data_IF_691543027135
#
_entry.id   IF_691543027135
#
_cell.length_a   1.000
_cell.length_b   1.000
_cell.length_c   1.000
_cell.angle_alpha   90.00
_cell.angle_beta   90.00
_cell.angle_gamma   90.00
#
_symmetry.space_group_name_H-M   'P 1'
#
loop_
_entity.id
_entity.type
_entity.pdbx_description
1 polymer ?
#
# COMPACT_ATOMS: atom_id res chain seq x y z
N UNK A 1 1.48 70.47 66.63
CA UNK A 1 0.48 70.39 67.32
C UNK A 1 -0.55 70.24 65.90
N UNK A 2 -1.30 69.40 65.47
CA UNK A 2 -1.76 68.88 64.26
C UNK A 2 -3.25 69.06 64.41
N UNK A 3 -4.12 70.10 64.70
CA UNK A 3 -5.60 70.21 64.82
C UNK A 3 -5.46 70.96 63.48
N UNK A 4 -6.00 70.28 62.57
CA UNK A 4 -6.24 70.84 61.27
C UNK A 4 -8.37 70.75 60.91
N UNK A 5 -8.66 71.67 61.45
CA UNK A 5 -10.30 72.11 61.13
C UNK A 5 -10.89 71.51 59.91
N UNK A 6 -10.12 72.07 58.77
CA UNK A 6 -10.19 71.79 57.54
C UNK A 6 -11.20 70.87 57.19
N UNK A 7 -10.81 69.39 57.54
CA UNK A 7 -11.63 68.03 57.54
C UNK A 7 -12.80 67.86 58.17
N UNK A 8 -12.77 68.64 59.29
CA UNK A 8 -14.08 68.84 60.28
C UNK A 8 -15.43 69.50 59.71
N UNK A 9 -15.01 70.67 58.84
CA UNK A 9 -16.06 71.15 58.36
C UNK A 9 -16.88 70.21 57.13
N UNK A 10 -16.29 69.25 56.92
CA UNK A 10 -17.46 67.69 56.08
C UNK A 10 -18.59 66.96 57.05
N UNK A 11 -18.29 66.87 58.14
CA UNK A 11 -19.34 66.79 59.18
C UNK A 11 -20.03 67.73 59.25
N UNK A 12 -19.89 68.75 59.46
CA UNK A 12 -20.95 70.18 60.09
C UNK A 12 -21.95 70.31 58.60
N UNK A 13 -21.88 70.49 58.15
CA UNK A 13 -22.65 71.27 56.73
C UNK A 13 -23.09 70.12 55.51
N UNK A 14 -23.85 69.54 54.75
CA UNK A 14 -23.87 68.81 53.86
C UNK A 14 -23.34 69.10 52.58
N UNK A 15 -22.68 68.30 52.58
CA UNK A 15 -21.69 68.86 50.92
C UNK A 15 -22.31 67.73 49.90
N UNK A 16 -22.73 68.35 48.64
CA UNK A 16 -22.80 67.89 47.66
C UNK A 16 -21.89 66.75 47.23
N UNK A 17 -22.29 65.09 46.69
CA UNK A 17 -21.11 64.08 46.36
C UNK A 17 -20.20 64.51 45.32
N UNK A 18 -18.58 64.52 45.92
CA UNK A 18 -17.41 64.71 45.39
C UNK A 18 -17.05 63.32 44.50
N UNK A 19 -17.12 63.97 43.41
CA UNK A 19 -17.02 62.88 42.16
C UNK A 19 -15.62 62.40 41.79
N UNK A 20 -15.03 61.61 42.57
CA UNK A 20 -13.76 61.09 42.19
C UNK A 20 -13.81 60.32 40.77
N UNK A 21 -12.65 60.32 39.81
CA UNK A 21 -12.83 59.80 38.47
C UNK A 21 -11.45 58.91 38.51
N UNK A 22 -11.49 57.61 38.86
CA UNK A 22 -10.84 56.41 38.38
C UNK A 22 -10.80 56.21 36.81
N UNK A 23 -9.15 55.69 36.67
CA UNK A 23 -8.83 55.66 35.39
C UNK A 23 -9.60 54.47 35.20
N UNK A 24 -9.80 54.19 33.56
CA UNK A 24 -10.44 53.33 32.60
C UNK A 24 -9.83 52.22 32.16
N UNK A 25 -9.71 51.05 32.73
CA UNK A 25 -9.29 49.91 32.04
C UNK A 25 -9.53 49.91 31.10
N UNK A 26 -8.12 49.39 30.01
CA UNK A 26 -8.61 48.87 28.27
C UNK A 26 -9.25 47.82 28.26
N UNK A 27 -10.65 47.73 27.58
CA UNK A 27 -11.35 46.70 27.27
C UNK A 27 -10.85 45.45 26.61
N UNK A 28 -10.24 45.00 27.04
CA UNK A 28 -9.87 43.35 26.51
C UNK A 28 -10.87 43.16 24.88
N UNK A 29 -10.24 43.13 24.00
CA UNK A 29 -11.01 43.02 22.86
C UNK A 29 -11.20 41.37 22.51
N UNK A 30 -11.97 40.78 23.27
CA UNK A 30 -11.97 39.28 23.19
C UNK A 30 -12.49 38.98 22.07
N UNK A 31 -12.93 39.67 20.80
CA UNK A 31 -13.53 39.41 19.44
C UNK A 31 -12.61 40.18 18.54
N UNK A 32 -11.64 39.65 18.21
CA UNK A 32 -10.60 39.91 16.60
C UNK A 32 -11.10 39.00 15.66
N UNK A 33 -12.15 39.21 15.04
CA UNK A 33 -12.73 38.44 14.02
C UNK A 33 -11.46 38.37 12.77
N UNK A 34 -11.26 37.14 12.22
CA UNK A 34 -10.27 36.86 11.72
C UNK A 34 -10.05 37.50 10.59
N UNK A 35 -9.30 38.25 9.50
CA UNK A 35 -9.25 39.27 8.82
C UNK A 35 -9.47 38.79 7.67
N UNK A 36 -9.62 39.75 6.37
CA UNK A 36 -10.23 39.36 5.29
C UNK A 36 -8.73 37.96 4.78
N UNK A 37 -9.27 37.33 3.98
CA UNK A 37 -8.55 35.92 3.71
C UNK A 37 -7.94 34.74 4.80
N UNK A 38 -8.32 34.93 6.17
CA UNK A 38 -7.76 34.44 7.15
C UNK A 38 -9.39 33.02 7.63
N UNK A 39 -10.05 33.34 6.38
CA UNK A 39 -11.24 32.03 6.84
C UNK A 39 -10.35 30.47 5.93
N UNK A 40 -10.40 29.83 6.74
CA UNK A 40 -9.80 28.47 6.19
C UNK A 40 -11.23 28.00 5.35
N UNK A 41 -11.09 27.33 4.94
CA UNK A 41 -12.85 26.77 4.00
C UNK A 41 -12.38 25.12 4.41
N UNK A 42 -13.97 24.52 4.63
CA UNK A 42 -13.34 22.85 5.13
C UNK A 42 -12.78 22.27 4.01
N UNK A 43 -12.79 21.41 3.36
CA UNK A 43 -12.00 20.38 2.17
C UNK A 43 -13.40 20.00 1.51
N UNK A 44 -13.50 19.93 0.26
CA UNK A 44 -14.43 20.26 -0.68
C UNK A 44 -14.35 19.09 -1.60
N UNK A 45 -13.51 18.31 -1.58
CA UNK A 45 -12.45 17.43 -2.26
C UNK A 45 -12.92 16.15 -1.24
N UNK A 46 -13.29 14.92 -1.10
CA UNK A 46 -13.69 13.69 -1.06
C UNK A 46 -14.88 13.43 0.24
N UNK A 47 -14.68 12.26 0.46
CA UNK A 47 -16.15 11.68 0.98
C UNK A 47 -16.33 12.48 2.65
N UNK A 48 -15.61 13.59 2.41
CA UNK A 48 -15.62 14.20 3.84
C UNK A 48 -15.51 15.25 3.63
N UNK A 49 -17.39 16.27 3.20
CA UNK A 49 -17.62 17.17 2.85
C UNK A 49 -18.45 17.95 3.82
N UNK A 50 -18.36 19.22 4.28
CA UNK A 50 -18.47 19.62 5.65
C UNK A 50 -20.08 20.17 5.31
N UNK A 51 -20.50 20.47 4.12
CA UNK A 51 -22.05 21.59 3.70
C UNK A 51 -22.49 20.30 2.49
N UNK A 52 -21.79 19.61 1.65
CA UNK A 52 -22.36 18.93 0.50
C UNK A 52 -22.00 17.40 1.33
N UNK A 53 -23.06 16.42 0.40
CA UNK A 53 -22.95 15.32 0.37
C UNK A 53 -21.97 14.84 -0.77
N UNK A 54 -20.77 13.80 -0.72
CA UNK A 54 -19.95 13.69 -1.83
C UNK A 54 -20.12 12.37 -2.02
N UNK A 55 -19.98 12.17 -3.16
CA UNK A 55 -19.44 10.11 -3.64
C UNK A 55 -18.18 9.50 -2.80
N UNK A 56 -18.47 8.53 -2.62
CA UNK A 56 -17.36 7.90 -2.07
C UNK A 56 -16.12 8.30 -2.85
N UNK A 57 -14.74 8.66 -2.38
CA UNK A 57 -13.64 8.59 -2.80
C UNK A 57 -12.60 7.22 -2.59
N UNK A 58 -12.77 6.44 -3.46
CA UNK A 58 -11.67 5.31 -3.62
C UNK A 58 -10.16 5.73 -4.14
N UNK A 59 -8.96 5.51 -3.33
CA UNK A 59 -7.61 5.46 -3.76
C UNK A 59 -7.86 3.70 -4.01
N UNK A 60 -6.38 3.27 -5.09
CA UNK A 60 -6.10 2.44 -5.42
C UNK A 60 -4.37 2.24 -4.75
N UNK A 61 -4.30 1.22 -3.88
CA UNK A 61 -3.25 1.48 -3.24
C UNK A 61 -2.39 0.55 -4.10
N UNK A 62 -1.18 0.48 -4.12
CA UNK A 62 -0.22 -0.34 -4.68
C UNK A 62 -0.08 -1.52 -4.22
N UNK A 63 0.01 -3.20 -4.81
CA UNK A 63 0.22 -4.15 -4.06
C UNK A 63 1.71 -3.84 -3.95
N UNK A 64 2.23 -4.53 -2.63
CA UNK A 64 3.40 -4.85 -2.37
C UNK A 64 4.18 -5.68 -3.02
N UNK A 65 5.25 -5.54 -3.83
CA UNK A 65 5.63 -7.06 -4.47
C UNK A 65 6.56 -7.66 -2.99
N UNK A 66 6.52 -7.24 -1.85
CA UNK A 66 6.99 -8.44 -0.89
C UNK A 66 6.23 -9.34 -0.96
N UNK A 67 7.20 -10.82 -0.65
CA UNK A 67 6.29 -12.20 -0.70
C UNK A 67 5.10 -12.57 -1.74
N UNK A 68 5.18 -11.76 -3.13
CA UNK A 68 4.68 -11.66 -4.58
C UNK A 68 5.09 -13.30 -4.83
N UNK A 69 4.25 -13.58 -5.76
CA UNK A 69 4.34 -14.79 -6.30
C UNK A 69 5.61 -14.69 -7.58
N UNK A 70 5.89 -13.68 -7.88
CA UNK A 70 6.54 -13.31 -9.25
C UNK A 70 8.16 -12.85 -8.30
N UNK A 71 8.40 -12.90 -6.86
CA UNK A 71 9.64 -13.13 -6.11
C UNK A 71 9.82 -14.95 -5.86
N UNK A 72 8.74 -15.63 -5.61
CA UNK A 72 8.72 -16.71 -5.64
C UNK A 72 8.74 -17.88 -7.16
N UNK A 73 9.81 -17.91 -7.20
CA UNK A 73 10.15 -18.42 -8.94
C UNK A 73 9.69 -19.64 -8.56
N UNK A 74 9.89 -20.58 -7.61
CA UNK A 74 9.61 -21.86 -7.40
C UNK A 74 8.53 -22.15 -7.62
N UNK A 75 7.11 -21.01 -7.06
CA UNK A 75 5.87 -21.41 -7.53
C UNK A 75 5.35 -20.97 -8.72
N UNK A 76 6.43 -20.07 -9.63
CA UNK A 76 5.61 -19.52 -11.16
C UNK A 76 6.76 -20.42 -11.87
N UNK A 77 6.63 -21.77 -12.07
CA UNK A 77 7.62 -22.13 -13.27
C UNK A 77 7.79 -21.97 -14.22
N UNK A 78 7.93 -21.38 -15.28
CA UNK A 78 8.64 -21.08 -16.82
C UNK A 78 8.02 -22.54 -17.68
N UNK A 79 6.76 -21.53 -18.87
CA UNK A 79 6.40 -23.08 -19.82
C UNK A 79 7.34 -23.98 -20.11
N UNK A 80 8.70 -23.62 -20.09
CA UNK A 80 9.95 -24.47 -20.80
C UNK A 80 10.17 -25.42 -19.02
N UNK A 81 10.05 -25.21 -17.94
CA UNK A 81 10.63 -26.16 -16.99
C UNK A 81 9.16 -27.32 -16.62
N UNK A 82 8.07 -27.05 -17.39
CA UNK A 82 7.48 -28.45 -17.45
C UNK A 82 8.08 -29.70 -18.48
N UNK A 83 7.98 -30.56 -18.30
CA UNK A 83 8.54 -32.17 -19.16
C UNK A 83 7.36 -32.24 -20.16
N UNK A 84 8.02 -32.52 -21.34
CA UNK A 84 7.21 -33.17 -22.18
C UNK A 84 6.71 -34.09 -22.04
N UNK A 85 5.48 -34.62 -22.36
CA UNK A 85 4.23 -35.53 -21.67
C UNK A 85 4.28 -35.60 -23.35
N UNK A 86 4.43 -37.28 -23.25
CA UNK A 86 4.22 -38.35 -24.60
C UNK A 86 2.80 -37.92 -24.96
N UNK A 87 1.85 -37.66 -26.61
CA UNK A 87 0.81 -37.52 -26.64
C UNK A 87 -0.22 -38.37 -26.32
N UNK A 88 0.18 -39.94 -26.60
CA UNK A 88 -0.29 -40.83 -26.58
C UNK A 88 -0.72 -41.60 -24.80
N UNK A 89 -0.22 -40.92 -23.93
CA UNK A 89 -1.30 -41.03 -22.91
C UNK A 89 -3.09 -40.68 -22.95
N UNK A 90 -3.23 -39.41 -23.61
CA UNK A 90 -4.18 -38.78 -23.43
C UNK A 90 -4.68 -38.66 -25.11
N UNK A 91 -4.45 -38.58 -26.15
CA UNK A 91 -4.76 -38.74 -27.28
C UNK A 91 -4.08 -38.97 -28.34
N UNK A 92 -4.83 -39.62 -29.39
CA UNK A 92 -3.92 -40.74 -30.25
C UNK A 92 -3.04 -39.68 -31.23
N UNK A 93 -2.14 -39.92 -31.67
CA UNK A 93 -0.73 -39.09 -31.96
C UNK A 93 -1.24 -39.33 -33.82
N UNK A 94 -0.42 -38.50 -34.05
CA UNK A 94 -0.41 -38.51 -35.73
C UNK A 94 0.91 -39.19 -35.99
N UNK A 95 0.50 -40.32 -37.50
CA UNK A 95 1.47 -41.24 -37.78
C UNK A 95 3.03 -40.67 -38.28
N UNK A 96 3.77 -41.02 -37.54
CA UNK A 96 5.12 -40.23 -38.24
C UNK A 96 6.21 -41.41 -38.92
N UNK A 97 6.09 -40.79 -40.36
CA UNK A 97 6.50 -41.38 -41.54
C UNK A 97 7.90 -40.73 -40.79
N UNK A 98 9.37 -41.75 -41.87
CA UNK A 98 10.64 -41.70 -41.57
C UNK A 98 10.87 -41.94 -43.31
N UNK A 99 11.55 -40.99 -44.15
CA UNK A 99 12.22 -41.60 -45.44
C UNK A 99 13.47 -42.31 -45.66
N UNK A 100 13.24 -43.55 -44.81
CA UNK A 100 14.36 -44.29 -44.81
C UNK A 100 13.53 -46.10 -43.89
N UNK A 101 14.27 -47.03 -44.07
CA UNK A 101 13.62 -48.62 -43.81
C UNK A 101 14.47 -48.27 -42.34
N UNK A 102 13.41 -48.57 -41.23
CA UNK A 102 14.14 -49.31 -39.99
C UNK A 102 15.07 -50.26 -40.46
N UNK A 103 16.50 -50.22 -40.47
CA UNK A 103 17.03 -51.28 -40.44
C UNK A 103 16.92 -52.24 -38.98
N UNK A 104 16.04 -52.97 -38.93
CA UNK A 104 15.99 -54.25 -37.87
C UNK A 104 17.54 -54.44 -38.00
N UNK A 105 18.26 -54.41 -36.85
CA UNK A 105 19.85 -54.86 -36.79
C UNK A 105 18.93 -56.65 -36.76
N UNK A 106 19.35 -57.38 -38.42
CA UNK A 106 19.41 -58.39 -38.71
C UNK A 106 20.80 -58.59 -38.43
N UNK A 107 21.17 -58.86 -36.98
CA UNK A 107 22.24 -59.58 -36.23
C UNK A 107 22.20 -60.87 -37.06
N UNK A 108 23.51 -60.69 -37.62
CA UNK A 108 24.15 -62.28 -38.18
C UNK A 108 23.91 -63.20 -37.11
N UNK A 109 22.94 -64.51 -37.73
CA UNK A 109 22.97 -65.55 -36.16
C UNK A 109 23.82 -66.29 -36.11
N UNK A 110 24.59 -66.30 -37.61
CA UNK A 110 25.79 -67.14 -37.56
C UNK A 110 26.33 -66.64 -35.95
N UNK A 111 26.50 -68.63 -35.17
CA UNK A 111 27.23 -68.29 -34.15
C UNK A 111 29.05 -69.11 -34.62
N UNK A 112 29.41 -68.02 -34.71
CA UNK A 112 31.34 -68.37 -34.99
C UNK A 112 32.00 -68.65 -34.04
N UNK A 113 32.16 -70.03 -34.04
CA UNK A 113 32.60 -70.87 -33.06
C UNK A 113 34.22 -70.11 -32.96
N UNK A 114 34.50 -70.00 -31.76
CA UNK A 114 35.49 -69.49 -31.38
C UNK A 114 36.98 -70.78 -31.54
N UNK A 115 38.30 -70.73 -31.80
CA UNK A 115 39.38 -71.56 -31.96
C UNK A 115 39.28 -72.57 -31.18
N UNK A 116 38.30 -72.56 -29.79
CA UNK A 116 38.39 -73.47 -28.40
C UNK A 116 37.15 -74.30 -28.91
N UNK A 117 36.17 -73.92 -29.52
CA UNK A 117 34.86 -74.02 -29.54
C UNK A 117 34.53 -75.81 -30.33
N UNK A 118 35.92 -76.03 -31.02
CA UNK A 118 35.87 -77.25 -31.99
C UNK A 118 35.97 -78.65 -30.60
N UNK A 119 35.43 -79.00 -30.96
CA UNK A 119 36.04 -80.57 -30.02
C UNK A 119 36.36 -81.70 -31.24
N UNK A 120 37.49 -81.76 -30.46
CA UNK A 120 38.50 -83.20 -31.62
C UNK A 120 37.56 -84.55 -31.46
N UNK A 121 37.05 -84.47 -32.75
CA UNK A 121 36.19 -86.11 -32.64
C UNK A 121 37.16 -87.18 -32.08
N UNK A 122 35.83 -88.07 -31.45
CA UNK A 122 36.61 -89.40 -30.68
C UNK A 122 36.99 -90.25 -31.87
#
# INVERSE_FOLDING_TARGET
GDYRIDKADKHCYKRPPEQSMAFRHKAVKTDQPPGPATYTLPRLVGPNTAYTRASPCYSMTGKSKHNGFAEDLSKTPGPAAFPKVELDLYKRRAPTFVMGTKARPGGDRTVKPGPADYCLGR
#
